data_IF_468052878007
#
_entry.id   IF_468052878007
#
_cell.length_a   1.000
_cell.length_b   1.000
_cell.length_c   1.000
_cell.angle_alpha   90.00
_cell.angle_beta   90.00
_cell.angle_gamma   90.00
#
_symmetry.space_group_name_H-M   'P 1'
#
loop_
_entity.id
_entity.type
_entity.pdbx_description
1 polymer ?
#
# COMPACT_ATOMS: atom_id res chain seq x y z
N UNK A 1 23.68 -50.55 35.19
CA UNK A 1 22.21 -49.92 35.18
C UNK A 1 22.38 -48.40 34.75
N UNK A 2 22.49 -48.77 33.44
CA UNK A 2 22.17 -47.24 32.47
C UNK A 2 21.06 -46.58 32.23
N UNK A 3 20.54 -45.20 32.41
CA UNK A 3 19.37 -44.72 31.81
C UNK A 3 19.82 -43.99 30.93
N UNK A 4 18.96 -44.55 29.52
CA UNK A 4 18.87 -44.06 28.15
C UNK A 4 17.93 -43.09 28.28
N UNK A 5 18.68 -41.86 27.92
CA UNK A 5 18.41 -40.40 27.77
C UNK A 5 17.48 -39.97 26.39
N UNK A 6 16.23 -40.39 26.06
CA UNK A 6 15.74 -40.60 25.24
C UNK A 6 15.53 -38.97 24.82
N UNK A 7 15.97 -38.10 24.09
CA UNK A 7 16.18 -36.80 23.80
C UNK A 7 14.53 -36.72 22.79
N UNK A 8 13.57 -36.29 23.16
CA UNK A 8 12.41 -35.93 22.31
C UNK A 8 12.55 -34.60 21.75
N UNK A 9 13.19 -35.18 20.17
CA UNK A 9 12.89 -34.02 19.14
C UNK A 9 11.80 -32.84 19.17
N UNK A 10 11.58 -31.56 19.75
CA UNK A 10 10.21 -30.64 19.73
C UNK A 10 10.58 -30.50 17.85
N UNK A 11 9.49 -31.03 17.43
CA UNK A 11 9.52 -30.80 15.93
C UNK A 11 9.15 -28.96 16.16
N UNK A 12 9.79 -28.31 15.02
CA UNK A 12 9.40 -26.90 14.54
C UNK A 12 8.10 -27.19 14.50
N UNK A 13 7.34 -26.52 15.26
CA UNK A 13 5.63 -26.13 14.80
C UNK A 13 5.34 -25.25 13.42
N UNK A 14 5.25 -26.39 12.69
CA UNK A 14 4.55 -24.89 10.91
C UNK A 14 3.28 -24.40 11.68
N UNK A 15 3.12 -23.29 11.42
CA UNK A 15 2.24 -22.13 11.83
C UNK A 15 0.97 -22.36 11.64
N UNK A 16 0.39 -22.67 12.91
CA UNK A 16 -1.43 -23.21 13.24
C UNK A 16 -1.89 -22.86 11.81
N UNK A 17 -2.54 -23.81 11.57
CA UNK A 17 -3.60 -23.91 10.67
C UNK A 17 -4.70 -23.29 11.13
N UNK A 18 -5.41 -22.24 11.23
CA UNK A 18 -6.74 -22.11 11.48
C UNK A 18 -7.99 -23.04 11.14
N UNK A 19 -8.78 -23.27 12.11
CA UNK A 19 -9.83 -24.51 11.77
C UNK A 19 -10.90 -23.76 10.24
N UNK A 20 -10.54 -22.80 9.73
CA UNK A 20 -11.37 -22.78 8.51
C UNK A 20 -10.62 -21.89 7.68
N UNK A 21 -9.27 -22.36 7.32
CA UNK A 21 -8.60 -22.52 6.33
C UNK A 21 -9.00 -23.19 5.46
N UNK A 22 -9.05 -24.43 5.46
CA UNK A 22 -9.72 -25.22 4.60
C UNK A 22 -10.80 -25.15 3.97
N UNK A 23 -11.46 -24.67 4.61
CA UNK A 23 -13.17 -24.15 4.39
C UNK A 23 -13.26 -22.81 3.27
N UNK A 24 -12.91 -22.22 3.46
CA UNK A 24 -12.59 -21.23 2.26
C UNK A 24 -11.62 -20.63 1.10
N UNK A 25 -10.53 -22.13 1.30
CA UNK A 25 -9.72 -21.98 0.17
C UNK A 25 -10.22 -21.93 -1.11
N UNK A 26 -11.08 -23.03 -1.59
CA UNK A 26 -11.53 -23.12 -2.85
C UNK A 26 -11.99 -21.87 -3.46
N UNK A 27 -12.87 -21.00 -2.47
CA UNK A 27 -13.32 -19.48 -2.95
C UNK A 27 -12.57 -18.61 -3.27
N UNK A 28 -11.55 -18.43 -2.00
CA UNK A 28 -10.21 -17.69 -1.76
C UNK A 28 -9.44 -17.94 -3.19
N UNK A 29 -9.26 -19.04 -3.10
CA UNK A 29 -8.28 -19.40 -4.37
C UNK A 29 -8.83 -18.54 -5.76
N UNK A 30 -10.34 -19.19 -5.64
CA UNK A 30 -11.19 -19.16 -7.22
C UNK A 30 -10.93 -17.58 -7.65
N UNK A 31 -11.17 -16.56 -6.22
CA UNK A 31 -11.01 -15.33 -6.38
C UNK A 31 -9.92 -14.43 -6.51
N UNK A 32 -8.48 -15.33 -6.25
CA UNK A 32 -7.64 -14.51 -6.34
C UNK A 32 -7.34 -15.23 -7.83
N UNK A 33 -7.39 -16.14 -8.89
CA UNK A 33 -7.65 -16.84 -9.58
C UNK A 33 -8.22 -15.93 -10.77
N UNK A 34 -9.21 -15.29 -10.61
CA UNK A 34 -10.07 -14.19 -11.21
C UNK A 34 -9.38 -12.91 -10.99
N UNK A 35 -9.75 -12.50 -10.27
CA UNK A 35 -8.73 -10.78 -10.00
C UNK A 35 -7.60 -10.96 -10.91
N UNK A 36 -6.25 -12.06 -10.96
CA UNK A 36 -4.85 -12.45 -11.56
C UNK A 36 -5.51 -11.91 -13.24
N UNK A 37 -6.06 -12.84 -13.57
CA UNK A 37 -6.30 -12.92 -14.85
C UNK A 37 -7.38 -11.69 -15.43
N UNK A 38 -8.25 -10.82 -14.25
CA UNK A 38 -8.77 -9.52 -14.76
C UNK A 38 -7.68 -8.84 -14.94
N UNK A 39 -6.56 -8.47 -14.10
CA UNK A 39 -5.26 -8.03 -14.08
C UNK A 39 -4.25 -7.92 -15.09
N UNK A 40 -4.01 -9.42 -15.76
CA UNK A 40 -3.23 -9.87 -17.05
C UNK A 40 -4.33 -9.23 -18.13
N UNK A 41 -5.43 -9.63 -18.20
CA UNK A 41 -6.24 -9.25 -19.06
C UNK A 41 -5.92 -7.49 -19.38
N UNK A 42 -6.16 -6.69 -18.43
CA UNK A 42 -6.57 -5.14 -18.75
C UNK A 42 -4.68 -4.38 -18.84
N UNK A 43 -3.56 -5.54 -18.65
CA UNK A 43 -2.04 -5.13 -19.36
C UNK A 43 -2.32 -5.70 -20.29
N UNK A 44 -2.38 -6.84 -21.12
CA UNK A 44 -2.89 -6.78 -22.61
C UNK A 44 -3.69 -5.79 -23.16
N UNK A 45 -4.74 -5.36 -22.54
CA UNK A 45 -5.33 -4.55 -23.08
C UNK A 45 -4.97 -2.93 -23.43
N UNK A 46 -3.97 -2.44 -22.42
CA UNK A 46 -3.54 -1.41 -22.29
C UNK A 46 -2.44 -1.33 -23.63
N UNK A 47 -1.21 -2.72 -23.42
CA UNK A 47 -0.53 -2.89 -24.91
C UNK A 47 -0.91 -2.73 -26.50
N UNK A 48 -1.89 -3.87 -26.43
CA UNK A 48 -3.12 -3.42 -27.61
C UNK A 48 -3.73 -2.30 -28.42
N UNK A 49 -3.80 -1.43 -27.45
CA UNK A 49 -4.23 0.05 -27.55
C UNK A 49 -3.15 0.77 -28.10
N UNK A 50 -1.58 0.43 -27.35
CA UNK A 50 -0.47 1.27 -27.69
C UNK A 50 -0.32 1.12 -28.93
N UNK A 51 -0.31 -0.43 -29.41
CA UNK A 51 0.06 -0.85 -30.53
C UNK A 51 -0.62 -1.12 -32.02
N UNK A 52 -2.13 -0.41 -31.16
CA UNK A 52 -3.24 -0.10 -32.13
C UNK A 52 -3.27 -1.78 -33.09
N UNK A 53 -2.93 -3.11 -32.57
CA UNK A 53 -3.20 -3.93 -32.99
C UNK A 53 -3.48 -5.36 -31.70
N UNK A 54 -4.35 -6.47 -31.91
CA UNK A 54 -4.19 -7.59 -31.19
C UNK A 54 -3.03 -8.73 -31.33
N UNK A 55 -2.74 -8.78 -30.45
CA UNK A 55 -2.10 -10.36 -30.26
C UNK A 55 -2.19 -11.17 -31.33
N UNK A 56 -1.06 -11.61 -32.28
CA UNK A 56 -0.83 -12.04 -33.42
C UNK A 56 -1.56 -11.56 -34.04
N UNK A 57 -1.79 -10.50 -34.08
CA UNK A 57 -2.19 -9.51 -35.72
C UNK A 57 -1.04 -8.61 -36.22
N UNK A 58 -1.14 -8.43 -37.46
CA UNK A 58 -0.14 -7.45 -38.20
C UNK A 58 -0.45 -6.12 -37.79
N UNK A 59 0.63 -5.21 -38.33
CA UNK A 59 0.43 -4.07 -38.44
C UNK A 59 -0.73 -3.22 -39.07
N UNK A 60 -1.44 -2.66 -38.53
CA UNK A 60 -2.31 -1.90 -39.49
C UNK A 60 -1.75 -0.57 -40.35
N UNK A 61 -2.15 -0.60 -41.80
CA UNK A 61 -1.70 0.74 -42.23
C UNK A 61 -2.66 1.80 -42.50
N UNK A 62 -2.46 2.61 -42.20
CA UNK A 62 -3.03 3.98 -42.17
C UNK A 62 -3.49 4.21 -43.73
N UNK A 63 -4.08 5.37 -43.90
CA UNK A 63 -3.97 5.95 -45.60
C UNK A 63 -3.16 6.91 -45.99
N UNK A 64 -2.03 6.79 -45.67
CA UNK A 64 -0.13 7.18 -46.07
C UNK A 64 0.46 6.31 -45.52
N UNK A 65 0.58 5.02 -45.34
CA UNK A 65 1.48 4.11 -45.82
C UNK A 65 2.24 3.67 -44.11
N UNK A 66 1.52 4.58 -42.72
CA UNK A 66 2.09 4.47 -41.70
C UNK A 66 1.01 4.04 -41.07
N UNK A 67 2.11 3.16 -40.21
CA UNK A 67 1.07 2.15 -38.98
C UNK A 67 0.22 2.79 -37.93
N UNK A 68 -0.56 2.27 -37.51
CA UNK A 68 -1.52 2.58 -36.85
C UNK A 68 -1.35 2.43 -35.55
N UNK A 69 -0.64 3.19 -34.49
CA UNK A 69 -0.28 2.85 -33.20
C UNK A 69 1.38 3.15 -33.29
N UNK A 70 1.84 2.71 -32.20
CA UNK A 70 3.32 2.84 -31.90
C UNK A 70 4.01 1.23 -32.71
N UNK A 71 5.20 2.00 -33.49
CA UNK A 71 5.32 0.76 -33.71
C UNK A 71 6.62 0.01 -32.76
N UNK A 72 6.30 -1.28 -33.10
CA UNK A 72 6.96 -2.13 -32.11
C UNK A 72 6.54 -3.68 -31.92
N UNK A 73 7.09 -4.37 -30.98
CA UNK A 73 7.31 -5.52 -31.21
C UNK A 73 6.67 -6.34 -29.69
N UNK A 74 5.87 -6.90 -28.94
CA UNK A 74 5.63 -7.84 -28.33
C UNK A 74 7.13 -8.90 -27.98
N UNK A 75 7.50 -9.49 -27.07
CA UNK A 75 8.58 -9.94 -26.70
C UNK A 75 8.30 -10.99 -25.49
N UNK A 76 7.16 -11.51 -25.17
CA UNK A 76 7.00 -11.96 -24.24
C UNK A 76 6.39 -11.90 -22.74
N UNK A 77 6.78 -11.88 -21.98
CA UNK A 77 5.74 -11.46 -20.54
C UNK A 77 6.86 -11.99 -19.32
N UNK A 78 7.09 -11.11 -17.91
CA UNK A 78 7.66 -10.85 -16.73
C UNK A 78 6.64 -11.36 -15.67
N UNK A 79 6.83 -12.18 -14.93
CA UNK A 79 6.44 -12.26 -13.65
C UNK A 79 6.71 -11.33 -12.85
N UNK A 80 5.66 -10.78 -11.76
CA UNK A 80 5.55 -9.85 -10.60
C UNK A 80 4.69 -9.97 -10.15
N UNK A 81 5.63 -10.11 -8.71
CA UNK A 81 4.42 -10.25 -7.62
C UNK A 81 3.63 -8.75 -6.97
N UNK A 82 2.74 -9.04 -6.39
CA UNK A 82 1.54 -7.89 -6.57
C UNK A 82 0.79 -8.11 -5.33
N UNK A 83 0.44 -7.45 -4.33
CA UNK A 83 0.05 -7.36 -3.05
C UNK A 83 -1.25 -7.20 -3.13
N UNK A 84 -2.47 -7.14 -2.78
CA UNK A 84 -3.77 -6.50 -2.80
C UNK A 84 -4.34 -6.92 -1.77
N UNK A 85 -6.14 -6.49 -1.23
CA UNK A 85 -6.78 -6.55 -0.34
C UNK A 85 -7.47 -8.27 -0.72
N UNK A 86 -6.83 -8.56 -1.99
CA UNK A 86 -7.09 -10.13 -2.34
C UNK A 86 -6.13 -10.96 -2.11
N UNK A 87 -5.09 -10.12 -0.94
CA UNK A 87 -3.65 -11.52 -0.81
C UNK A 87 -2.53 -11.25 -1.69
N UNK A 88 -1.49 -11.89 -1.70
CA UNK A 88 -0.08 -11.71 -2.46
C UNK A 88 -0.68 -12.92 -4.02
N UNK A 89 -0.29 -12.51 -4.95
CA UNK A 89 -0.25 -12.87 -6.53
C UNK A 89 0.69 -12.93 -7.20
N UNK A 90 1.12 -13.29 -7.87
CA UNK A 90 1.67 -13.44 -8.99
C UNK A 90 1.84 -13.34 -10.31
N UNK A 91 1.60 -11.96 -11.07
CA UNK A 91 0.85 -12.03 -12.50
C UNK A 91 1.97 -11.80 -13.35
N UNK A 92 1.10 -12.38 -14.65
CA UNK A 92 2.54 -12.21 -15.65
C UNK A 92 2.39 -10.40 -16.74
N UNK A 93 3.06 -9.80 -16.88
CA UNK A 93 3.11 -8.74 -17.43
C UNK A 93 3.81 -8.61 -18.45
N UNK A 94 3.24 -8.39 -19.94
CA UNK A 94 3.23 -8.30 -21.10
C UNK A 94 4.59 -7.39 -21.28
N UNK A 95 5.37 -7.95 -22.40
CA UNK A 95 6.69 -6.70 -22.56
C UNK A 95 6.62 -6.88 -24.02
N UNK A 96 7.10 -5.23 -24.34
CA UNK A 96 6.80 -4.91 -25.71
C UNK A 96 8.52 -3.72 -25.72
N UNK A 97 8.89 -4.16 -26.74
CA UNK A 97 9.59 -2.96 -27.44
C UNK A 97 9.01 -2.34 -28.40
N UNK A 98 9.35 -0.71 -28.18
CA UNK A 98 8.79 0.57 -28.67
C UNK A 98 10.05 1.45 -29.88
N UNK A 99 9.76 0.84 -30.88
CA UNK A 99 10.46 1.94 -31.80
C UNK A 99 10.57 3.66 -31.71
N UNK A 100 10.79 4.29 -31.27
CA UNK A 100 10.53 6.17 -31.35
C UNK A 100 10.71 6.37 -32.71
N UNK A 101 10.69 7.95 -33.09
CA UNK A 101 10.31 8.31 -34.14
C UNK A 101 12.05 8.69 -34.58
N UNK A 102 12.63 8.66 -33.75
CA UNK A 102 14.02 8.62 -34.03
C UNK A 102 15.11 7.55 -34.46
N UNK A 103 14.13 6.57 -34.48
CA UNK A 103 14.28 4.82 -34.61
C UNK A 103 15.19 4.28 -33.34
N UNK A 104 15.63 4.45 -32.47
CA UNK A 104 15.69 3.89 -31.05
C UNK A 104 14.72 3.70 -30.68
N UNK A 105 15.20 2.60 -29.53
CA UNK A 105 13.97 0.74 -29.34
C UNK A 105 13.89 1.49 -27.87
N UNK A 106 12.69 1.77 -27.61
CA UNK A 106 12.16 1.46 -25.80
C UNK A 106 11.64 0.45 -25.50
N UNK A 107 12.33 -0.02 -24.29
CA UNK A 107 11.10 -1.30 -23.97
C UNK A 107 9.75 -0.35 -23.16
N UNK A 108 8.49 -0.70 -23.27
CA UNK A 108 7.40 0.04 -23.55
C UNK A 108 7.27 -0.77 -21.52
N UNK A 109 6.46 0.42 -21.01
CA UNK A 109 6.13 0.61 -19.74
C UNK A 109 4.15 0.84 -19.07
N UNK A 110 3.93 -0.64 -18.64
CA UNK A 110 2.39 0.19 -18.67
C UNK A 110 2.06 1.05 -17.28
N UNK A 111 1.41 1.81 -17.66
CA UNK A 111 0.71 2.57 -16.97
C UNK A 111 -0.55 1.99 -15.55
N UNK A 112 -0.87 0.75 -15.77
CA UNK A 112 -1.70 0.48 -14.58
C UNK A 112 -1.46 0.35 -13.21
N UNK A 113 -0.33 -0.88 -13.88
CA UNK A 113 0.99 -1.16 -12.69
C UNK A 113 2.07 0.18 -12.38
N UNK A 114 2.26 1.04 -11.57
CA UNK A 114 3.82 1.67 -11.66
C UNK A 114 4.56 1.07 -11.30
N UNK A 115 5.94 1.39 -12.35
CA UNK A 115 7.08 0.70 -12.03
C UNK A 115 7.56 0.26 -10.45
N UNK A 116 8.12 -0.62 -10.06
CA UNK A 116 8.22 -1.14 -8.62
C UNK A 116 7.59 -0.82 -7.56
N UNK A 117 6.14 -0.60 -8.08
CA UNK A 117 4.91 -0.87 -7.02
C UNK A 117 4.46 -2.54 -6.70
N UNK A 118 4.59 -3.24 -5.93
CA UNK A 118 4.29 -4.30 -5.67
C UNK A 118 3.25 -4.37 -4.34
N UNK A 119 2.67 -3.55 -4.42
CA UNK A 119 1.46 -2.94 -3.45
C UNK A 119 -0.16 -2.11 -3.71
N UNK A 120 -1.02 -2.52 -3.48
CA UNK A 120 -1.68 -1.81 -4.02
C UNK A 120 -2.09 -0.44 -2.40
N UNK A 121 -2.65 0.42 -3.38
CA UNK A 121 -2.55 1.60 -1.62
C UNK A 121 -3.44 1.15 -0.97
N UNK A 122 -4.53 0.07 -0.95
CA UNK A 122 -5.60 -0.36 0.02
C UNK A 122 -4.93 -1.67 1.04
N UNK A 123 -3.85 -2.12 0.12
CA UNK A 123 -2.86 -2.82 1.04
C UNK A 123 -1.83 -2.33 2.23
N UNK A 124 -1.39 -0.97 1.49
CA UNK A 124 -0.83 -0.31 2.55
C UNK A 124 -1.22 0.36 3.64
N UNK A 125 -2.92 1.02 3.01
CA UNK A 125 -4.22 1.09 4.33
C UNK A 125 -4.29 -0.05 5.26
N UNK A 126 -4.33 -1.06 5.02
CA UNK A 126 -4.68 -1.99 5.97
C UNK A 126 -3.54 -2.60 6.46
N UNK A 127 -2.01 -2.65 6.31
CA UNK A 127 -0.74 -2.88 6.80
C UNK A 127 -1.03 -1.36 8.27
N UNK A 128 -1.25 -0.21 7.71
CA UNK A 128 -1.26 1.02 8.45
C UNK A 128 -2.05 1.14 9.36
N UNK A 129 -3.36 0.61 8.84
CA UNK A 129 -4.78 0.44 10.27
C UNK A 129 -4.24 -1.01 11.04
N UNK A 130 -3.53 -1.70 10.48
CA UNK A 130 -3.32 -2.78 11.76
C UNK A 130 -2.12 -2.45 12.79
N UNK A 131 -1.36 -1.73 11.94
CA UNK A 131 -0.39 -0.74 13.06
C UNK A 131 -0.90 0.33 14.13
N UNK A 132 -1.68 1.22 13.59
CA UNK A 132 -2.37 2.06 14.22
C UNK A 132 -3.41 1.85 15.27
N UNK A 133 -3.70 0.47 14.99
CA UNK A 133 -4.30 0.20 16.09
C UNK A 133 -3.78 -0.49 17.17
N UNK A 134 -2.83 0.27 17.42
CA UNK A 134 -1.84 -0.25 18.61
C UNK A 134 -0.86 -1.69 18.62
N UNK A 135 -0.74 -2.34 17.71
CA UNK A 135 -0.25 -3.62 17.60
C UNK A 135 1.23 -3.54 17.25
N UNK A 136 2.30 -4.04 17.25
CA UNK A 136 3.47 -4.03 17.06
C UNK A 136 4.00 -4.49 16.18
N UNK A 137 4.88 -4.53 14.97
CA UNK A 137 5.24 -5.06 13.70
C UNK A 137 5.30 -6.85 13.59
N UNK A 138 5.21 -7.32 15.38
CA UNK A 138 5.38 -8.59 15.12
C UNK A 138 4.06 -9.24 15.09
N UNK A 139 2.94 -8.52 15.73
CA UNK A 139 1.66 -8.88 15.61
C UNK A 139 0.83 -8.45 14.53
N UNK A 140 1.75 -7.58 13.84
CA UNK A 140 0.80 -6.82 12.27
C UNK A 140 1.28 -7.91 11.25
N UNK A 141 2.58 -8.64 11.27
CA UNK A 141 2.75 -9.89 10.26
C UNK A 141 2.36 -11.12 10.65
N UNK A 142 1.77 -11.07 12.18
CA UNK A 142 0.64 -12.47 12.26
C UNK A 142 -0.65 -12.32 11.87
N UNK A 143 -0.94 -10.93 12.17
CA UNK A 143 -2.31 -10.84 12.08
C UNK A 143 -2.85 -10.92 10.55
N UNK A 144 -1.80 -10.35 9.51
CA UNK A 144 -2.05 -10.43 7.83
C UNK A 144 -1.32 -11.68 7.26
N UNK A 145 -0.79 -12.70 8.10
CA UNK A 145 0.14 -13.40 7.71
C UNK A 145 -0.73 -14.59 6.85
N UNK A 146 -2.30 -14.77 6.98
CA UNK A 146 -3.17 -15.88 6.42
C UNK A 146 -4.04 -15.07 4.56
N UNK A 147 -3.51 -13.61 4.61
CA UNK A 147 -4.12 -12.72 3.57
C UNK A 147 -2.76 -12.71 2.96
N UNK A 148 -1.76 -12.60 3.69
CA UNK A 148 -0.56 -11.84 2.70
C UNK A 148 0.39 -13.02 2.39
N UNK A 149 0.68 -14.38 2.63
CA UNK A 149 1.52 -15.37 2.96
C UNK A 149 2.40 -15.09 3.85
N UNK A 150 2.83 -14.69 4.31
CA UNK A 150 3.71 -14.33 5.09
C UNK A 150 4.53 -13.07 3.95
N UNK A 151 4.69 -12.68 3.27
CA UNK A 151 5.28 -11.92 2.83
C UNK A 151 5.01 -10.06 3.02
N UNK A 152 4.09 -10.04 4.15
CA UNK A 152 4.73 -9.08 4.97
C UNK A 152 5.46 -8.85 5.98
N UNK A 153 6.87 -8.75 6.14
CA UNK A 153 7.72 -8.83 6.86
C UNK A 153 7.82 -7.42 7.81
N UNK A 154 8.62 -7.49 9.20
CA UNK A 154 9.05 -6.31 9.80
C UNK A 154 9.69 -4.44 9.04
N UNK A 155 10.38 -4.94 8.26
CA UNK A 155 10.61 -3.73 7.03
C UNK A 155 9.31 -3.31 6.05
N UNK A 156 8.71 -4.03 5.94
CA UNK A 156 7.54 -3.52 5.14
C UNK A 156 6.84 -2.67 5.81
N UNK A 157 6.10 -3.73 7.24
CA UNK A 157 5.35 -2.83 7.44
C UNK A 157 6.04 -1.27 8.17
N UNK A 158 7.39 -0.83 8.39
CA UNK A 158 8.23 -0.05 8.80
C UNK A 158 8.54 0.98 7.91
N UNK A 159 8.20 0.66 6.14
CA UNK A 159 8.27 1.65 5.28
C UNK A 159 7.02 2.03 5.33
N UNK A 160 5.94 1.10 5.16
CA UNK A 160 4.38 1.82 4.91
C UNK A 160 4.25 2.59 5.97
N UNK A 161 4.56 2.27 7.29
CA UNK A 161 4.47 3.34 8.49
C UNK A 161 5.22 5.10 7.92
N UNK A 162 6.53 4.82 7.70
CA UNK A 162 7.22 5.74 7.26
C UNK A 162 6.87 6.63 6.32
N UNK A 163 6.17 6.03 5.41
CA UNK A 163 5.33 6.67 4.36
C UNK A 163 3.94 6.94 4.72
N UNK A 164 3.49 6.84 5.55
CA UNK A 164 1.99 7.67 6.45
C UNK A 164 2.55 8.36 7.08
N UNK A 165 3.86 8.09 7.78
CA UNK A 165 3.95 9.42 8.42
C UNK A 165 4.14 10.36 7.80
N UNK A 166 5.38 10.62 6.31
CA UNK A 166 4.73 11.57 5.75
C UNK A 166 4.21 12.27 5.23
N UNK A 167 3.19 11.67 4.84
CA UNK A 167 1.39 12.11 4.23
C UNK A 167 0.92 12.69 5.51
N UNK A 168 1.23 12.42 6.82
CA UNK A 168 0.66 12.94 7.76
C UNK A 168 1.39 13.93 8.63
N UNK A 169 2.55 14.09 8.16
CA UNK A 169 3.90 15.35 8.73
C UNK A 169 3.29 16.41 7.69
N UNK A 170 3.01 16.19 6.22
CA UNK A 170 2.56 17.23 5.43
C UNK A 170 1.29 17.93 5.48
N UNK A 171 0.05 17.03 6.02
CA UNK A 171 -1.31 17.43 6.20
C UNK A 171 -1.05 17.96 7.53
N UNK A 172 -0.38 17.46 8.32
CA UNK A 172 -0.58 18.43 9.88
C UNK A 172 0.35 19.74 9.51
N UNK A 173 0.99 20.09 8.50
CA UNK A 173 1.53 21.15 8.09
C UNK A 173 0.93 21.99 7.17
N UNK A 174 -0.76 21.48 6.87
CA UNK A 174 -1.07 22.57 6.06
C UNK A 174 -1.63 24.16 7.01
N UNK A 175 -2.00 25.07 6.16
CA UNK A 175 -2.28 26.25 6.67
C UNK A 175 -3.82 25.95 7.07
N UNK A 176 -4.64 26.65 7.34
CA UNK A 176 -5.59 26.74 8.37
C UNK A 176 -6.57 28.33 8.05
N UNK A 177 -5.73 28.74 7.57
CA UNK A 177 -6.11 30.36 7.61
C UNK A 177 -7.31 30.70 6.81
N UNK A 178 -7.51 29.92 5.62
CA UNK A 178 -8.19 29.96 4.93
C UNK A 178 -9.55 29.45 5.29
N UNK A 179 -9.74 28.53 5.92
CA UNK A 179 -10.95 27.89 6.38
C UNK A 179 -11.63 28.46 7.00
N UNK A 180 -12.95 28.60 7.08
CA UNK A 180 -13.98 29.42 7.29
C UNK A 180 -14.37 28.82 8.54
N UNK A 181 -13.81 28.72 9.76
CA UNK A 181 -14.05 27.71 10.75
C UNK A 181 -15.08 29.11 11.84
N UNK A 182 -16.31 28.64 12.07
CA UNK A 182 -17.28 29.44 13.10
C UNK A 182 -17.25 28.82 14.35
N UNK A 183 -16.86 27.62 14.49
CA UNK A 183 -16.63 27.03 15.78
C UNK A 183 -15.29 26.61 16.37
N UNK A 184 -14.79 27.11 17.56
CA UNK A 184 -13.44 25.91 17.82
C UNK A 184 -13.52 24.84 19.00
N UNK A 185 -13.66 23.90 18.70
CA UNK A 185 -13.72 22.74 20.58
C UNK A 185 -12.36 22.03 20.01
N UNK A 186 -12.10 22.69 21.84
CA UNK A 186 -10.71 22.52 22.18
C UNK A 186 -10.94 21.17 23.31
N UNK A 187 -9.66 20.28 23.24
CA UNK A 187 -9.66 19.33 24.51
C UNK A 187 -8.73 18.99 24.84
N UNK A 188 -8.65 18.78 25.70
CA UNK A 188 -7.23 18.24 26.16
C UNK A 188 -6.85 17.05 27.50
N UNK A 189 -6.06 16.63 26.82
CA UNK A 189 -5.72 14.87 27.16
C UNK A 189 -3.79 15.05 27.60
N UNK A 190 -3.68 14.04 29.03
CA UNK A 190 -2.92 13.38 29.02
C UNK A 190 -2.64 11.75 28.89
N UNK A 191 -1.70 11.63 27.47
CA UNK A 191 -1.15 10.34 27.25
C UNK A 191 0.58 10.03 28.22
N UNK A 192 0.35 8.75 28.29
CA UNK A 192 1.30 8.19 28.82
C UNK A 192 2.41 7.75 28.05
N UNK A 193 3.59 8.61 27.79
CA UNK A 193 4.36 7.64 26.75
C UNK A 193 5.91 7.36 27.33
N UNK A 194 6.06 6.22 26.57
CA UNK A 194 7.58 5.99 27.17
C UNK A 194 8.93 6.61 26.07
N UNK A 195 9.63 7.67 26.18
CA UNK A 195 10.43 8.36 25.88
C UNK A 195 11.78 7.86 27.00
N UNK A 196 12.93 7.97 26.30
CA UNK A 196 14.46 7.27 26.73
C UNK A 196 14.16 6.40 27.74
N UNK A 197 13.34 5.11 27.88
CA UNK A 197 13.19 4.01 28.77
C UNK A 197 12.30 5.00 29.99
N UNK A 198 11.97 6.06 30.09
CA UNK A 198 11.17 6.30 31.36
C UNK A 198 9.82 6.52 30.96
N UNK A 199 8.95 6.45 31.63
CA UNK A 199 6.88 6.92 31.58
C UNK A 199 6.93 8.39 31.97
N UNK A 200 6.61 8.91 30.14
CA UNK A 200 6.55 10.20 30.59
C UNK A 200 4.84 11.07 30.21
N UNK A 201 4.64 11.32 31.11
CA UNK A 201 3.46 12.14 30.71
C UNK A 201 3.23 13.61 30.00
N UNK A 202 2.80 13.23 28.97
CA UNK A 202 2.43 14.23 27.61
C UNK A 202 1.06 15.10 27.50
N UNK A 203 0.79 16.17 27.97
CA UNK A 203 -0.02 16.94 27.25
C UNK A 203 -0.78 17.34 25.73
N UNK A 204 -1.53 16.59 25.68
CA UNK A 204 -1.91 17.03 24.19
C UNK A 204 -3.23 17.61 24.02
N UNK A 205 -3.34 18.48 23.12
CA UNK A 205 -4.11 19.73 22.97
C UNK A 205 -4.92 19.23 21.44
N UNK A 206 -6.13 18.98 21.41
CA UNK A 206 -7.10 18.45 20.31
C UNK A 206 -7.77 19.74 19.98
N UNK A 207 -7.54 20.75 18.78
CA UNK A 207 -8.54 21.47 18.53
C UNK A 207 -8.98 21.21 17.18
N UNK A 208 -10.83 20.88 17.33
CA UNK A 208 -11.56 20.58 16.39
C UNK A 208 -11.96 21.63 15.41
N UNK A 209 -11.86 22.61 14.24
CA UNK A 209 -12.59 23.37 13.60
C UNK A 209 -13.74 23.09 13.63
N UNK A 210 -14.97 23.55 13.51
CA UNK A 210 -16.26 23.25 12.54
C UNK A 210 -16.48 24.33 11.80
N UNK A 211 -16.74 24.33 10.19
CA UNK A 211 -17.21 24.90 9.23
C UNK A 211 -18.66 25.27 8.92
N UNK A 212 -18.79 26.19 8.50
CA UNK A 212 -20.28 26.89 8.17
C UNK A 212 -21.18 25.54 7.32
N UNK A 213 -20.30 24.56 6.78
CA UNK A 213 -21.31 23.77 6.51
C UNK A 213 -21.41 22.29 7.30
N UNK A 214 -20.61 22.85 8.49
CA UNK A 214 -21.04 21.35 9.34
C UNK A 214 -19.78 20.52 9.19
N UNK A 215 -19.14 20.50 8.21
CA UNK A 215 -18.15 19.64 7.95
C UNK A 215 -16.66 20.00 9.17
N UNK A 216 -15.92 19.01 10.16
CA UNK A 216 -14.73 19.39 10.85
C UNK A 216 -13.70 19.04 10.25
N UNK A 217 -12.68 20.04 10.55
CA UNK A 217 -11.29 20.36 10.09
C UNK A 217 -10.63 20.03 11.72
N UNK A 218 -9.39 18.80 11.84
CA UNK A 218 -9.11 18.79 12.69
C UNK A 218 -7.66 19.28 12.43
N UNK A 219 -7.24 20.16 13.61
CA UNK A 219 -5.91 20.55 13.75
C UNK A 219 -5.24 20.00 15.08
N UNK A 220 -4.25 19.29 15.03
CA UNK A 220 -3.55 18.60 16.25
C UNK A 220 -2.49 19.53 16.66
N UNK A 221 -2.38 19.87 18.12
CA UNK A 221 -1.40 20.45 18.48
C UNK A 221 -0.11 19.25 19.49
N UNK A 222 0.54 18.90 19.48
CA UNK A 222 1.22 19.13 20.55
C UNK A 222 2.35 19.33 21.04
N UNK A 223 1.72 19.97 22.40
CA UNK A 223 2.64 20.32 23.31
C UNK A 223 3.55 19.47 24.39
N UNK A 224 4.71 19.38 23.29
CA UNK A 224 6.21 18.87 24.25
C UNK A 224 6.79 20.23 25.28
N UNK A 225 6.74 20.12 26.11
CA UNK A 225 7.83 20.70 27.03
C UNK A 225 8.70 21.65 26.71
N UNK A 226 8.57 23.11 25.64
CA UNK A 226 9.99 23.75 25.68
C UNK A 226 9.04 24.31 24.24
N UNK A 227 8.35 24.30 23.55
CA UNK A 227 7.98 24.69 22.28
C UNK A 227 6.89 25.73 21.82
N UNK A 228 6.82 26.64 22.38
CA UNK A 228 6.10 27.39 21.70
C UNK A 228 5.38 27.38 20.31
N UNK A 229 4.56 26.70 19.63
CA UNK A 229 3.89 26.68 18.37
C UNK A 229 2.59 26.43 17.93
N UNK A 230 1.82 27.34 17.75
CA UNK A 230 1.07 27.50 16.83
C UNK A 230 -0.34 26.94 17.29
N UNK A 231 -0.80 27.88 18.14
CA UNK A 231 -2.38 28.26 18.21
C UNK A 231 -2.32 29.54 17.45
N UNK A 232 -1.63 30.23 17.05
CA UNK A 232 -1.46 31.17 16.07
C UNK A 232 -2.21 30.61 14.91
N UNK A 233 -2.37 29.49 14.31
CA UNK A 233 -2.94 28.93 12.76
C UNK A 233 -4.68 29.06 13.21
N UNK A 234 -5.33 29.67 14.53
CA UNK A 234 -6.40 29.90 14.52
C UNK A 234 -6.98 31.24 15.08
N UNK A 235 -5.53 31.95 15.19
CA UNK A 235 -6.10 33.55 15.63
C UNK A 235 -5.44 34.99 14.48
N UNK A 236 -5.80 34.60 13.56
CA UNK A 236 -6.31 35.44 12.25
C UNK A 236 -7.63 35.48 11.53
#
# INVERSE_FOLDING_TARGET
MTMDSTKSAIGSSEGGHFLYDDWFDPLETGVRKRIRGFIEELLEAELDAVLGRDRYERPRMGGGNSPIGAVGSRHGHRERGLMGTFGATTIRVPRARLTTPEGKTAEWRNATIPAYQRRTKRADALITGAYLSGTNTRRVRRALAALFGGAVGKDTVSRVWRKTKGDWDTWNARSLTDEPIIRLILDGTVVRVRLDKKATSISLLVALGVRSDGQKVAGEQEHGWGKRSSLAAFAR
#
